data_IF_215876638571
#
_entry.id   IF_215876638571
#
_cell.length_a   1.000
_cell.length_b   1.000
_cell.length_c   1.000
_cell.angle_alpha   90.00
_cell.angle_beta   90.00
_cell.angle_gamma   90.00
#
_symmetry.space_group_name_H-M   'P 1'
#
loop_
_entity.id
_entity.type
_entity.pdbx_description
1 polymer ?
#
# COMPACT_ATOMS: atom_id res chain seq x y z
N UNK A 1 -13.65 -29.68 10.75
CA UNK A 1 -12.78 -28.51 9.09
C UNK A 1 -13.99 -28.41 9.14
N UNK A 2 -14.99 -27.16 9.63
CA UNK A 2 -15.89 -26.50 9.10
C UNK A 2 -15.36 -25.71 8.40
N UNK A 3 -15.60 -25.54 6.61
CA UNK A 3 -14.76 -24.88 5.67
C UNK A 3 -14.84 -23.69 5.85
N UNK A 4 -13.83 -23.13 5.26
CA UNK A 4 -13.65 -21.60 4.89
C UNK A 4 -14.63 -20.29 4.79
N UNK A 5 -15.44 -21.12 4.74
CA UNK A 5 -17.30 -20.33 4.30
C UNK A 5 -17.87 -19.97 5.29
N UNK A 6 -17.37 -19.96 6.22
CA UNK A 6 -18.41 -19.20 7.20
C UNK A 6 -18.20 -17.37 6.67
N UNK A 7 -19.08 -16.86 6.60
CA UNK A 7 -18.62 -15.06 6.78
C UNK A 7 -17.67 -14.81 7.44
N UNK A 8 -16.39 -14.57 6.93
CA UNK A 8 -15.34 -13.80 7.35
C UNK A 8 -15.68 -12.63 8.01
N UNK A 9 -15.31 -11.94 9.22
CA UNK A 9 -15.57 -10.53 9.28
C UNK A 9 -13.99 -9.63 9.41
N UNK A 10 -13.82 -8.81 8.21
CA UNK A 10 -12.76 -8.38 8.52
C UNK A 10 -12.93 -6.85 9.79
N UNK A 11 -11.89 -7.23 9.95
CA UNK A 11 -11.85 -5.66 11.13
C UNK A 11 -10.33 -5.32 10.57
N UNK A 12 -10.24 -3.69 10.49
CA UNK A 12 -8.89 -3.09 9.79
C UNK A 12 -9.08 -1.91 10.61
N UNK A 13 -9.71 -1.12 11.24
CA UNK A 13 -9.77 -0.29 12.64
C UNK A 13 -10.07 -0.55 14.10
N UNK A 14 -9.43 0.43 14.69
CA UNK A 14 -10.66 0.45 15.86
C UNK A 14 -11.46 0.84 15.88
N UNK A 15 -12.01 1.44 15.36
CA UNK A 15 -13.94 1.79 15.38
C UNK A 15 -14.76 0.23 15.34
N UNK A 16 -14.21 -0.05 13.59
CA UNK A 16 -14.47 -1.30 13.35
C UNK A 16 -14.72 -2.48 14.74
N UNK A 17 -13.63 -2.38 15.07
CA UNK A 17 -13.10 -3.61 16.50
C UNK A 17 -13.88 -2.99 17.56
N UNK A 18 -14.22 -2.37 17.94
CA UNK A 18 -14.99 -1.62 18.96
C UNK A 18 -16.32 -1.65 18.81
N UNK A 19 -17.05 -1.15 17.67
CA UNK A 19 -18.40 -1.71 16.94
C UNK A 19 -18.92 -3.06 17.03
N UNK A 20 -17.90 -3.83 16.56
CA UNK A 20 -17.81 -5.47 16.33
C UNK A 20 -18.24 -6.05 17.86
N UNK A 21 -17.41 -5.64 19.01
CA UNK A 21 -17.65 -6.34 20.27
C UNK A 21 -18.23 -5.96 21.22
N UNK A 22 -19.09 -4.54 20.61
CA UNK A 22 -20.00 -4.13 21.50
C UNK A 22 -21.56 -4.28 21.01
N UNK A 23 -21.45 -5.08 19.36
CA UNK A 23 -22.36 -5.59 18.89
C UNK A 23 -22.78 -7.12 19.31
N UNK A 24 -21.63 -7.83 19.19
CA UNK A 24 -21.61 -9.26 19.25
C UNK A 24 -20.67 -9.45 20.29
N UNK A 25 -20.94 -8.89 21.93
CA UNK A 25 -20.58 -9.43 23.21
C UNK A 25 -19.74 -10.62 23.31
N UNK A 26 -19.13 -11.18 23.76
CA UNK A 26 -18.27 -12.02 23.87
C UNK A 26 -17.57 -13.13 23.12
N UNK A 27 -17.31 -12.98 22.00
CA UNK A 27 -16.78 -13.46 20.47
C UNK A 27 -16.39 -12.99 19.46
N UNK A 28 -14.85 -13.16 18.73
CA UNK A 28 -14.61 -13.00 17.96
C UNK A 28 -14.69 -13.74 16.63
N UNK A 29 -15.47 -14.88 16.78
CA UNK A 29 -15.37 -16.08 16.35
C UNK A 29 -15.22 -15.59 14.76
N UNK A 30 -14.72 -16.31 14.03
CA UNK A 30 -14.74 -16.16 12.59
C UNK A 30 -13.98 -14.74 12.26
N UNK A 31 -13.09 -13.90 13.12
CA UNK A 31 -13.05 -12.74 12.59
C UNK A 31 -11.73 -12.91 11.97
N UNK A 32 -11.05 -11.29 11.18
CA UNK A 32 -9.93 -11.26 10.47
C UNK A 32 -9.38 -10.05 11.19
N UNK A 33 -8.50 -9.81 12.23
CA UNK A 33 -8.41 -8.06 12.81
C UNK A 33 -6.97 -7.88 12.05
N UNK A 34 -6.75 -6.99 11.32
CA UNK A 34 -5.77 -6.58 10.48
C UNK A 34 -5.22 -5.26 10.60
N UNK A 35 -3.90 -5.36 11.19
CA UNK A 35 -3.25 -3.69 11.47
C UNK A 35 -3.76 -2.98 12.75
N UNK A 36 -4.79 -3.19 13.21
CA UNK A 36 -5.36 -2.72 14.16
C UNK A 36 -4.37 -2.28 15.62
N UNK A 37 -3.67 -1.69 16.66
CA UNK A 37 -3.51 -1.05 17.38
C UNK A 37 -4.82 -1.50 18.86
N UNK A 38 -4.30 -2.71 19.32
CA UNK A 38 -5.66 -3.15 20.25
C UNK A 38 -4.59 -3.62 21.55
N UNK A 39 -3.52 -2.60 22.02
CA UNK A 39 -3.29 -2.91 23.33
C UNK A 39 -3.88 -2.13 24.29
N UNK A 40 -4.81 -1.81 23.96
CA UNK A 40 -6.21 -0.44 24.69
C UNK A 40 -7.31 -1.97 25.33
N UNK A 41 -7.12 -3.27 24.41
CA UNK A 41 -8.35 -3.45 24.76
C UNK A 41 -8.17 -5.42 24.66
N UNK A 42 -7.48 -5.14 26.18
CA UNK A 42 -7.09 -6.42 26.61
C UNK A 42 -8.19 -6.85 26.85
N UNK A 43 -8.94 -6.20 28.28
CA UNK A 43 -10.54 -7.03 28.49
C UNK A 43 -11.08 -7.65 27.57
N UNK A 44 -11.59 -7.14 26.41
CA UNK A 44 -12.54 -7.52 25.05
C UNK A 44 -11.92 -8.51 24.92
N UNK A 45 -10.40 -8.43 24.47
CA UNK A 45 -10.31 -9.81 23.96
C UNK A 45 -9.68 -10.99 24.65
N UNK A 46 -9.14 -11.13 25.79
CA UNK A 46 -9.80 -11.94 27.17
C UNK A 46 -10.69 -12.30 27.10
N UNK A 47 -11.76 -11.80 27.26
CA UNK A 47 -13.15 -12.49 27.52
C UNK A 47 -14.11 -13.32 26.32
N UNK A 48 -13.36 -12.34 25.37
CA UNK A 48 -14.05 -13.02 23.76
C UNK A 48 -13.66 -14.66 23.59
N UNK A 49 -14.52 -14.99 22.70
CA UNK A 49 -14.46 -16.41 22.22
C UNK A 49 -13.57 -15.99 20.78
N UNK A 50 -12.56 -17.09 20.39
CA UNK A 50 -11.86 -16.72 19.58
C UNK A 50 -11.33 -17.92 18.76
N UNK A 51 -12.67 -18.85 18.64
CA UNK A 51 -12.43 -19.51 17.56
C UNK A 51 -11.80 -19.45 16.11
N UNK A 52 -11.31 -20.18 15.45
CA UNK A 52 -11.31 -19.64 13.80
C UNK A 52 -10.65 -17.80 13.39
N UNK A 53 -10.32 -17.34 14.70
CA UNK A 53 -9.92 -16.13 14.33
C UNK A 53 -8.32 -15.75 14.18
N UNK A 54 -8.08 -14.68 13.24
CA UNK A 54 -6.79 -14.44 13.13
C UNK A 54 -6.48 -12.73 12.90
N UNK A 55 -5.23 -12.64 14.05
CA UNK A 55 -4.74 -11.39 14.40
C UNK A 55 -3.55 -11.19 13.24
N UNK A 56 -3.50 -10.28 12.21
CA UNK A 56 -2.19 -9.56 11.22
C UNK A 56 -1.65 -8.63 11.57
N UNK A 57 -0.31 -8.39 11.65
CA UNK A 57 0.38 -7.37 12.22
C UNK A 57 -0.46 -6.56 13.75
N UNK A 58 -1.69 -7.08 14.03
CA UNK A 58 -2.32 -6.07 15.24
C UNK A 58 -0.84 -5.54 16.36
N UNK A 59 -1.12 -4.49 16.91
CA UNK A 59 -0.70 -4.00 18.38
C UNK A 59 -1.17 -4.71 19.19
N UNK A 60 -0.58 -5.44 20.03
CA UNK A 60 -1.30 -6.60 21.10
C UNK A 60 0.21 -6.02 22.09
N UNK A 61 -0.17 -6.04 23.80
CA UNK A 61 0.71 -6.64 24.45
C UNK A 61 1.07 -8.50 24.62
N UNK A 62 2.35 -8.34 25.36
CA UNK A 62 2.79 -9.72 24.81
C UNK A 62 1.68 -10.95 25.88
N UNK A 63 1.11 -9.90 26.86
CA UNK A 63 0.24 -10.82 27.56
C UNK A 63 -0.85 -11.54 26.42
N UNK A 64 -1.60 -10.63 26.10
CA UNK A 64 -2.79 -11.04 25.49
C UNK A 64 -2.22 -11.81 24.34
N UNK A 65 -1.33 -11.66 23.73
CA UNK A 65 -0.51 -12.24 22.58
C UNK A 65 -0.47 -14.06 22.88
N UNK A 66 0.63 -13.86 24.21
CA UNK A 66 0.43 -15.54 24.59
C UNK A 66 -1.00 -16.14 25.02
N UNK A 67 -2.20 -14.94 25.47
CA UNK A 67 -3.63 -15.76 25.72
C UNK A 67 -4.20 -16.07 24.67
N UNK A 68 -4.20 -15.24 23.59
CA UNK A 68 -4.71 -15.09 22.05
C UNK A 68 -4.51 -16.81 21.50
N UNK A 69 -3.04 -16.73 21.52
CA UNK A 69 -2.07 -18.09 20.72
C UNK A 69 -2.62 -19.22 21.67
N UNK A 70 -2.60 -19.89 23.41
CA UNK A 70 -3.09 -20.65 23.83
C UNK A 70 -4.69 -20.76 23.88
N UNK A 71 -5.46 -19.85 23.29
CA UNK A 71 -6.92 -20.31 22.93
C UNK A 71 -7.23 -20.50 21.77
N UNK A 72 -6.33 -20.44 20.81
CA UNK A 72 -6.43 -21.42 19.39
C UNK A 72 -6.58 -20.16 18.30
N UNK A 73 -6.22 -18.77 18.70
CA UNK A 73 -6.16 -17.73 17.91
C UNK A 73 -5.21 -17.55 17.24
N UNK A 74 -4.70 -17.64 15.62
CA UNK A 74 -3.50 -17.34 14.73
C UNK A 74 -3.04 -15.76 15.19
N UNK A 75 -2.04 -15.31 15.77
CA UNK A 75 -1.65 -14.42 15.54
C UNK A 75 0.03 -13.97 14.78
N UNK A 76 -0.12 -13.67 13.52
CA UNK A 76 0.92 -13.17 12.98
C UNK A 76 1.27 -11.69 13.68
N UNK A 77 2.70 -11.49 13.86
CA UNK A 77 3.30 -10.63 14.66
C UNK A 77 3.80 -9.46 13.44
N UNK A 78 3.85 -7.99 13.95
CA UNK A 78 4.25 -7.06 13.21
C UNK A 78 5.13 -7.53 12.51
N UNK A 79 5.88 -7.19 11.55
CA UNK A 79 7.40 -7.52 11.00
C UNK A 79 8.59 -6.26 11.19
N UNK A 80 8.57 -5.98 12.00
CA UNK A 80 9.44 -4.97 12.31
C UNK A 80 10.92 -4.48 11.67
N UNK A 81 11.05 -5.96 11.08
CA UNK A 81 12.75 -5.84 10.20
C UNK A 81 12.11 -5.64 9.02
N UNK A 82 11.22 -5.22 8.42
CA UNK A 82 10.80 -5.31 6.62
C UNK A 82 11.06 -3.29 6.41
N UNK A 83 11.25 -3.16 4.90
CA UNK A 83 11.07 -1.97 4.85
C UNK A 83 9.57 -1.57 4.29
N UNK A 84 9.15 -2.32 4.37
CA UNK A 84 7.49 -2.14 4.29
C UNK A 84 6.66 -3.21 5.41
N UNK A 85 5.56 -2.96 5.44
CA UNK A 85 4.37 -3.25 6.43
C UNK A 85 3.36 -4.48 5.68
N UNK A 86 3.68 -5.86 5.65
CA UNK A 86 3.11 -6.59 5.14
C UNK A 86 1.71 -6.37 5.13
N UNK A 87 0.94 -5.73 6.15
CA UNK A 87 -0.18 -6.17 6.98
C UNK A 87 -0.93 -4.67 6.83
N UNK A 88 -0.65 -4.24 5.77
CA UNK A 88 -1.20 -2.66 5.80
C UNK A 88 -2.92 -3.01 5.32
N UNK A 89 -3.50 -1.90 5.63
CA UNK A 89 -4.90 -1.75 5.19
C UNK A 89 -5.21 -0.64 4.36
N UNK A 90 -3.77 0.12 3.06
CA UNK A 90 -4.21 1.10 2.94
C UNK A 90 -3.39 1.40 1.63
N UNK A 91 -3.44 1.86 0.44
CA UNK A 91 -2.62 2.15 -0.55
C UNK A 91 -1.38 3.26 0.08
N UNK A 92 0.00 3.23 -0.50
CA UNK A 92 0.87 4.17 -0.07
C UNK A 92 0.28 5.09 -0.51
N UNK A 93 0.54 6.69 0.26
CA UNK A 93 0.68 7.66 -0.30
C UNK A 93 2.10 8.34 -0.57
N UNK A 94 2.37 9.49 -1.08
CA UNK A 94 3.67 10.07 -1.67
C UNK A 94 4.67 10.15 -0.64
N UNK A 95 3.81 10.83 0.49
CA UNK A 95 4.70 11.43 1.43
C UNK A 95 4.96 10.20 2.41
N UNK A 96 4.36 9.57 2.24
CA UNK A 96 5.09 7.73 2.87
C UNK A 96 5.99 7.18 1.91
N UNK A 97 5.71 7.71 0.89
CA UNK A 97 6.92 6.12 -0.08
C UNK A 97 8.55 7.75 0.18
N UNK A 98 8.53 8.60 0.50
CA UNK A 98 8.99 9.53 -0.13
C UNK A 98 9.34 10.03 1.39
N UNK A 99 8.95 9.74 2.66
CA UNK A 99 9.54 10.27 3.59
C UNK A 99 10.70 10.04 3.98
N UNK A 100 10.67 11.61 4.65
CA UNK A 100 12.71 12.10 4.83
C UNK A 100 13.85 12.60 3.69
N UNK A 101 12.93 12.62 2.05
CA UNK A 101 13.49 13.09 1.24
C UNK A 101 14.26 14.53 1.44
N UNK A 102 13.74 15.25 2.01
CA UNK A 102 14.49 16.50 2.01
C UNK A 102 15.58 16.56 3.14
N UNK A 103 15.80 15.43 4.05
CA UNK A 103 17.09 15.60 4.87
C UNK A 103 17.96 14.26 4.46
N UNK A 104 17.22 13.16 3.51
CA UNK A 104 18.30 12.74 3.33
C UNK A 104 18.18 11.80 1.71
N UNK A 105 19.01 10.90 0.96
CA UNK A 105 19.60 11.09 -0.05
C UNK A 105 18.13 10.13 -0.56
N UNK A 106 17.68 9.57 -1.86
CA UNK A 106 16.17 9.12 -1.83
C UNK A 106 16.60 7.36 -1.78
N UNK A 107 17.57 6.82 -1.83
CA UNK A 107 18.13 5.27 -1.56
C UNK A 107 17.85 5.01 -0.15
N UNK A 108 17.79 5.64 0.84
CA UNK A 108 17.19 5.72 2.22
C UNK A 108 15.53 5.73 2.37
N UNK A 109 15.24 6.47 1.31
CA UNK A 109 13.21 6.17 1.55
C UNK A 109 12.76 5.05 1.74
N UNK A 110 11.53 4.73 1.84
CA UNK A 110 10.65 3.61 1.84
C UNK A 110 10.77 2.81 1.02
N UNK A 111 10.46 3.62 -0.10
CA UNK A 111 10.53 3.48 -1.45
C UNK A 111 11.51 2.88 -2.04
N UNK A 112 12.60 3.37 -1.89
CA UNK A 112 13.61 2.41 -2.75
C UNK A 112 14.27 1.61 -1.44
N UNK A 113 14.05 1.65 -0.11
CA UNK A 113 14.28 0.31 0.70
C UNK A 113 13.52 -1.06 0.24
N UNK A 114 12.16 -0.84 0.40
CA UNK A 114 11.05 -1.59 -0.44
C UNK A 114 11.14 -2.09 -2.14
N UNK A 115 12.16 -1.25 -3.08
CA UNK A 115 12.57 -1.35 -3.88
C UNK A 115 13.82 -2.42 -4.22
N UNK A 116 14.71 -2.08 -3.54
CA UNK A 116 15.94 -2.69 -2.82
C UNK A 116 15.53 -4.35 -2.70
N UNK A 117 14.94 -4.23 -1.01
CA UNK A 117 14.55 -5.43 -0.48
C UNK A 117 13.97 -6.70 -1.44
N UNK A 118 13.15 -5.83 -2.54
CA UNK A 118 12.23 -6.54 -3.95
C UNK A 118 13.23 -7.39 -4.80
N UNK A 119 14.06 -6.78 -4.95
CA UNK A 119 15.75 -7.16 -5.62
C UNK A 119 16.39 -7.89 -5.60
N UNK A 120 16.55 -7.79 -4.26
CA UNK A 120 17.78 -9.02 -3.50
C UNK A 120 17.60 -10.39 -4.32
N UNK A 121 18.56 -11.41 -4.44
CA UNK A 121 19.08 -12.17 -5.12
C UNK A 121 17.71 -13.31 -4.75
N UNK A 122 17.03 -14.08 -5.24
CA UNK A 122 15.87 -15.07 -4.91
C UNK A 122 16.65 -16.03 -4.24
N UNK A 123 18.02 -15.93 -4.36
CA UNK A 123 19.14 -17.33 -3.45
C UNK A 123 18.08 -17.99 -2.08
N UNK A 124 17.58 -16.95 -1.58
CA UNK A 124 16.62 -17.59 -0.36
C UNK A 124 15.02 -18.26 -1.04
N UNK A 125 15.22 -19.78 -1.13
CA UNK A 125 14.00 -20.43 -0.62
C UNK A 125 13.55 -20.35 0.88
N UNK A 126 13.39 -18.54 1.11
CA UNK A 126 12.64 -18.24 2.38
C UNK A 126 11.11 -18.02 2.09
N UNK A 127 10.58 -19.63 2.81
CA UNK A 127 8.99 -19.64 2.50
C UNK A 127 8.35 -17.90 3.97
N UNK A 128 9.20 -17.67 4.36
CA UNK A 128 8.53 -16.35 5.18
C UNK A 128 9.09 -15.15 4.43
N UNK A 129 9.78 -14.43 3.68
CA UNK A 129 9.90 -13.95 3.12
C UNK A 129 9.03 -13.57 1.73
N UNK A 130 8.54 -15.09 1.12
CA UNK A 130 7.76 -15.34 0.27
C UNK A 130 6.13 -15.22 0.81
N UNK A 131 5.68 -15.34 1.92
CA UNK A 131 4.66 -15.39 2.99
C UNK A 131 4.50 -14.23 2.74
N UNK A 132 5.25 -13.23 3.25
CA UNK A 132 5.08 -12.14 3.68
C UNK A 132 5.09 -10.85 2.37
N UNK A 133 5.60 -11.33 1.57
CA UNK A 133 5.59 -10.45 0.22
C UNK A 133 4.14 -10.82 -0.07
N UNK A 134 3.27 -12.15 -0.15
CA UNK A 134 2.15 -12.44 -0.30
C UNK A 134 1.31 -11.77 0.09
N UNK A 135 1.59 -11.48 1.74
CA UNK A 135 0.53 -11.10 2.56
C UNK A 135 0.43 -9.18 1.98
N UNK A 136 1.52 -9.00 1.66
CA UNK A 136 1.63 -7.27 1.22
C UNK A 136 0.80 -7.32 -0.05
N UNK A 137 1.21 -7.90 -1.03
CA UNK A 137 0.56 -7.75 -2.20
C UNK A 137 -0.83 -8.43 -2.25
N UNK A 138 -1.35 -8.96 -1.46
CA UNK A 138 -3.07 -9.23 -1.27
C UNK A 138 -3.33 -7.98 -1.02
N UNK A 139 -2.58 -7.33 0.47
CA UNK A 139 -3.02 -6.37 1.27
C UNK A 139 -3.14 -5.44 0.18
N UNK A 140 -2.20 -4.70 -0.37
CA UNK A 140 -2.43 -4.04 -1.83
C UNK A 140 -3.71 -4.32 -2.96
N UNK A 141 -3.88 -5.14 -3.11
CA UNK A 141 -4.90 -5.81 -4.31
C UNK A 141 -6.31 -5.44 -3.37
N UNK A 142 -6.41 -5.84 -2.32
CA UNK A 142 -7.66 -5.37 -1.66
C UNK A 142 -7.96 -3.63 -1.52
N UNK A 143 -6.76 -2.98 -0.77
CA UNK A 143 -7.02 -1.70 -0.71
C UNK A 143 -7.27 -0.93 -2.41
N UNK A 144 -6.67 -1.28 -3.28
CA UNK A 144 -6.63 -1.16 -5.10
C UNK A 144 -8.21 -1.60 -5.29
N UNK A 145 -9.01 -2.55 -4.84
CA UNK A 145 -10.24 -2.81 -5.01
C UNK A 145 -11.12 -2.18 -4.86
N UNK A 146 -10.79 -1.46 -3.67
CA UNK A 146 -11.50 -0.40 -2.70
C UNK A 146 -11.62 1.50 -3.29
N UNK A 147 -10.21 1.55 -4.06
CA UNK A 147 -9.88 2.81 -4.10
C UNK A 147 -10.67 2.66 -5.47
N UNK A 148 -10.78 1.82 -6.52
CA UNK A 148 -10.77 1.46 -8.04
C UNK A 148 -12.41 1.78 -8.16
N UNK A 149 -12.99 1.70 -7.48
CA UNK A 149 -14.66 1.34 -7.14
C UNK A 149 -15.09 2.47 -7.67
N UNK A 150 -15.95 2.76 -8.48
CA UNK A 150 -16.19 3.93 -8.95
C UNK A 150 -15.57 4.92 -10.21
N UNK A 151 -14.34 4.51 -9.85
CA UNK A 151 -13.26 5.25 -10.83
C UNK A 151 -13.69 4.93 -12.50
N UNK A 152 -13.64 5.85 -13.38
CA UNK A 152 -13.31 5.58 -14.83
C UNK A 152 -11.75 5.99 -15.14
N UNK A 153 -10.80 4.59 -15.42
CA UNK A 153 -9.67 4.03 -15.42
C UNK A 153 -9.43 3.72 -17.08
N UNK A 154 -8.10 5.05 -16.74
CA UNK A 154 -7.42 5.40 -18.42
C UNK A 154 -6.02 4.16 -18.37
N UNK A 155 -5.58 2.99 -18.50
CA UNK A 155 -4.29 2.48 -18.25
C UNK A 155 -3.20 3.53 -19.63
N UNK A 156 -2.07 4.30 -19.42
CA UNK A 156 -1.39 4.61 -20.14
C UNK A 156 0.24 3.79 -20.04
N UNK A 157 0.38 2.85 -21.23
CA UNK A 157 1.28 1.76 -21.20
C UNK A 157 2.54 2.90 -21.81
N UNK A 158 4.02 3.19 -21.59
CA UNK A 158 4.98 3.40 -22.51
C UNK A 158 6.43 2.82 -22.17
N UNK A 159 7.15 3.01 -22.79
CA UNK A 159 8.22 2.67 -22.00
C UNK A 159 9.44 3.57 -20.87
N UNK A 160 10.38 2.93 -20.71
CA UNK A 160 11.05 3.64 -19.82
C UNK A 160 12.09 4.44 -19.88
N UNK A 161 12.76 4.03 -21.66
CA UNK A 161 13.48 4.77 -22.44
C UNK A 161 13.30 6.60 -22.24
N UNK A 162 12.04 7.03 -22.61
CA UNK A 162 12.01 8.44 -23.07
C UNK A 162 12.40 9.49 -21.64
N UNK A 163 13.53 10.37 -22.12
CA UNK A 163 14.48 11.46 -21.33
C UNK A 163 13.32 12.50 -21.15
N UNK A 164 13.26 13.12 -19.94
CA UNK A 164 12.18 14.27 -19.78
C UNK A 164 13.08 15.65 -20.60
N UNK A 165 12.14 16.44 -20.82
CA UNK A 165 13.14 17.36 -22.26
C UNK A 165 12.75 16.84 -23.74
N UNK A 166 12.43 15.78 -23.55
CA UNK A 166 12.11 15.10 -25.03
C UNK A 166 10.47 15.21 -25.40
N UNK A 167 10.35 15.41 -27.11
CA UNK A 167 9.00 15.66 -27.43
C UNK A 167 8.26 14.50 -27.50
N UNK A 168 8.68 13.74 -27.01
CA UNK A 168 7.59 11.59 -26.80
C UNK A 168 7.48 12.30 -24.96
N UNK A 169 8.35 12.71 -24.74
CA UNK A 169 8.31 13.04 -22.72
C UNK A 169 6.46 14.08 -22.87
N UNK A 170 6.93 14.99 -23.91
CA UNK A 170 5.93 16.54 -23.82
C UNK A 170 4.46 15.71 -24.00
N UNK A 171 4.64 14.46 -24.96
CA UNK A 171 3.46 14.18 -25.68
C UNK A 171 2.93 13.69 -24.61
N UNK A 172 3.33 12.63 -24.13
CA UNK A 172 3.22 11.80 -23.33
C UNK A 172 2.32 12.34 -22.16
N UNK A 173 2.76 13.60 -21.48
CA UNK A 173 2.43 14.35 -20.57
C UNK A 173 1.12 15.32 -20.71
N UNK A 174 0.98 15.54 -22.02
CA UNK A 174 -0.22 16.03 -22.78
C UNK A 174 -1.41 15.32 -22.79
N UNK A 175 -0.81 13.80 -22.58
CA UNK A 175 -1.92 12.61 -23.37
C UNK A 175 -2.32 12.86 -21.80
N UNK A 176 -1.52 12.75 -20.98
CA UNK A 176 -2.02 12.28 -19.39
C UNK A 176 -3.24 13.21 -18.85
N UNK A 177 -2.71 14.54 -19.57
CA UNK A 177 -3.68 15.77 -18.39
C UNK A 177 -5.24 15.96 -19.39
N UNK A 178 -4.86 15.22 -20.61
CA UNK A 178 -6.07 15.45 -21.51
C UNK A 178 -7.13 14.47 -20.98
N UNK A 179 -6.44 13.46 -20.31
CA UNK A 179 -7.08 11.92 -20.19
C UNK A 179 -7.91 12.53 -18.45
N UNK A 180 -7.00 13.09 -17.87
CA UNK A 180 -7.64 13.67 -16.74
C UNK A 180 -8.70 14.79 -16.72
N UNK A 181 -8.35 15.92 -17.76
CA UNK A 181 -8.94 16.85 -18.20
C UNK A 181 -10.50 16.07 -18.34
N UNK A 182 -10.56 14.97 -18.98
CA UNK A 182 -11.67 14.04 -20.26
C UNK A 182 -12.48 13.14 -18.72
N UNK A 183 -12.13 13.67 -17.89
CA UNK A 183 -13.24 13.06 -15.79
C UNK A 183 -12.63 11.50 -16.01
N UNK A 184 -11.31 11.08 -16.34
CA UNK A 184 -10.94 9.68 -15.97
C UNK A 184 -9.35 9.73 -15.28
N UNK A 185 -9.43 9.06 -14.09
CA UNK A 185 -8.28 8.52 -13.71
C UNK A 185 -7.13 7.81 -14.60
N UNK A 186 -6.35 8.36 -14.65
CA UNK A 186 -4.80 8.09 -14.80
C UNK A 186 -4.05 6.98 -14.55
N UNK A 187 -3.34 5.80 -14.71
CA UNK A 187 -3.35 4.70 -13.99
C UNK A 187 -1.91 4.42 -15.11
N UNK A 188 -1.01 4.13 -14.82
CA UNK A 188 0.71 4.03 -15.25
C UNK A 188 1.47 2.58 -14.58
N UNK A 189 2.23 1.92 -14.86
CA UNK A 189 3.41 1.11 -13.79
C UNK A 189 4.54 1.68 -12.99
N UNK A 190 4.19 3.15 -13.09
CA UNK A 190 4.29 4.02 -11.84
C UNK A 190 6.36 4.20 -12.20
N UNK A 191 6.63 3.66 -13.18
CA UNK A 191 8.22 3.81 -14.02
C UNK A 191 8.43 5.26 -14.38
N UNK A 192 10.10 5.90 -14.79
CA UNK A 192 10.22 6.84 -15.49
C UNK A 192 10.06 6.76 -16.68
N UNK A 193 10.24 7.79 -17.57
CA UNK A 193 9.57 7.97 -18.80
C UNK A 193 8.10 8.42 -19.42
N UNK A 194 7.63 7.24 -20.29
CA UNK A 194 6.19 7.82 -20.77
C UNK A 194 5.25 7.61 -19.24
N UNK A 195 5.65 6.88 -18.53
CA UNK A 195 4.52 6.93 -17.00
C UNK A 195 5.01 7.64 -15.90
N UNK A 196 6.27 8.18 -15.81
CA UNK A 196 6.73 9.67 -15.37
C UNK A 196 5.51 10.43 -15.67
N UNK A 197 5.90 10.62 -17.13
CA UNK A 197 5.20 11.80 -17.85
C UNK A 197 3.58 11.90 -18.17
N UNK A 198 3.02 10.65 -18.07
CA UNK A 198 1.43 10.58 -18.20
C UNK A 198 0.76 11.05 -16.68
N UNK A 199 1.82 10.46 -15.59
CA UNK A 199 0.98 10.87 -14.41
C UNK A 199 1.21 12.16 -13.77
N UNK A 200 2.29 12.94 -14.75
CA UNK A 200 2.79 14.49 -14.25
C UNK A 200 1.48 15.69 -15.24
N UNK A 201 1.09 14.74 -16.41
CA UNK A 201 -0.20 15.80 -17.03
C UNK A 201 -1.44 15.13 -16.38
N UNK A 202 -1.41 14.41 -15.49
CA UNK A 202 -2.56 14.03 -15.12
C UNK A 202 -2.60 14.70 -13.64
N UNK A 203 -1.61 14.62 -13.20
CA UNK A 203 -1.33 15.98 -11.81
C UNK A 203 -1.57 17.22 -11.75
N UNK A 204 -0.90 17.55 -12.80
CA UNK A 204 -1.37 18.95 -13.32
C UNK A 204 -2.56 19.45 -14.08
N UNK A 205 -3.63 18.40 -14.08
CA UNK A 205 -4.73 18.76 -14.86
C UNK A 205 -5.42 19.76 -14.43
N UNK A 206 -5.61 19.88 -13.12
CA UNK A 206 -6.54 21.13 -12.48
C UNK A 206 -5.56 22.73 -12.90
N UNK A 207 -4.33 22.67 -12.81
CA UNK A 207 -3.50 23.51 -13.07
C UNK A 207 -3.92 24.32 -14.30
N UNK A 208 -3.66 25.87 -14.47
CA UNK A 208 -3.76 26.45 -16.12
C UNK A 208 -2.30 26.42 -16.79
N UNK A 209 -2.80 25.96 -18.03
CA UNK A 209 -1.77 25.70 -19.38
C UNK A 209 -0.15 25.80 -18.90
N UNK A 210 -0.21 27.20 -18.79
CA UNK A 210 1.28 27.19 -18.39
C UNK A 210 1.96 26.70 -17.62
N UNK A 211 1.37 25.88 -15.94
CA UNK A 211 2.03 24.99 -15.38
C UNK A 211 2.81 23.65 -15.90
N UNK A 212 2.20 23.71 -16.70
CA UNK A 212 2.53 22.17 -17.62
C UNK A 212 4.06 22.43 -18.34
N UNK A 213 3.85 23.59 -19.13
CA UNK A 213 4.95 24.02 -19.90
C UNK A 213 6.13 24.65 -19.05
N UNK A 214 5.87 24.70 -17.62
CA UNK A 214 7.25 25.07 -16.49
C UNK A 214 7.28 23.96 -16.09
N UNK A 215 6.59 23.11 -15.61
CA UNK A 215 7.28 21.96 -15.40
C UNK A 215 7.76 21.06 -16.07
N UNK A 216 7.48 21.05 -17.05
CA UNK A 216 8.51 20.32 -18.47
C UNK A 216 9.99 20.85 -18.45
N UNK A 217 9.96 22.38 -18.84
CA UNK A 217 11.32 22.93 -18.97
C UNK A 217 12.01 22.58 -17.37
N UNK A 218 11.41 22.54 -16.14
CA UNK A 218 12.19 22.29 -15.01
C UNK A 218 12.90 21.17 -14.90
N UNK A 219 12.34 19.78 -15.80
CA UNK A 219 12.06 18.67 -15.58
C UNK A 219 13.31 18.28 -16.63
N UNK A 220 13.45 18.96 -17.72
CA UNK A 220 13.75 18.53 -19.01
C UNK A 220 15.75 19.27 -18.46
N UNK A 221 15.60 20.32 -17.40
CA UNK A 221 17.08 20.29 -16.55
C UNK A 221 17.57 19.24 -16.15
N UNK A 222 16.92 18.14 -15.87
CA UNK A 222 17.46 16.59 -15.39
C UNK A 222 16.84 15.10 -15.99
N UNK A 223 17.44 15.27 -17.00
CA UNK A 223 16.71 14.63 -18.12
C UNK A 223 16.50 12.86 -17.49
N UNK A 224 17.20 12.68 -16.75
CA UNK A 224 17.93 11.23 -16.33
C UNK A 224 17.13 11.41 -14.44
N UNK A 225 16.85 9.87 -14.42
CA UNK A 225 16.21 9.56 -13.04
C UNK A 225 17.11 8.77 -12.71
N UNK A 226 18.56 8.37 -13.15
CA UNK A 226 19.66 7.97 -12.21
C UNK A 226 20.50 9.00 -11.79
N UNK A 227 21.35 9.04 -10.56
CA UNK A 227 22.32 9.39 -10.09
C UNK A 227 23.31 9.79 -11.25
N UNK A 228 24.41 10.68 -11.39
CA UNK A 228 25.78 10.85 -11.33
C UNK A 228 26.10 10.42 -11.36
#
# INVERSE_FOLDING_TARGET
MRGIDSLVVEIESLEQFDRYVSKHPGTLAGCRIQAVDLRERGWELRSSDVEDTAFLGCGLTETVTADLRQRGALVFEPAPNLPFDPYRVGLYSPEELYEGIEAKPYDQTPDALAYQWSRRPKAREDVLALALRGLHDDSIEDALDEWVAGKRIVGVMGGHELERGTDGYTQAALLGRSVARAGFTVATGGGPGAMEAANLGAYLAPYPDEALTQSLAMLGGVPTFAPD
#
